data_IF_337261337361
#
_entry.id   IF_337261337361
#
_cell.length_a   1.000
_cell.length_b   1.000
_cell.length_c   1.000
_cell.angle_alpha   90.00
_cell.angle_beta   90.00
_cell.angle_gamma   90.00
#
_symmetry.space_group_name_H-M   'P 1'
#
loop_
_entity.id
_entity.type
_entity.pdbx_description
1 polymer ?
#
# COMPACT_ATOMS: atom_id res chain seq x y z
N UNK A 1 12.36 -21.79 5.54
CA UNK A 1 11.09 -22.48 4.45
C UNK A 1 10.45 -21.28 3.92
N UNK A 2 10.02 -21.38 2.97
CA UNK A 2 9.69 -19.98 2.35
C UNK A 2 8.07 -20.05 2.71
N UNK A 3 7.43 -19.14 2.91
CA UNK A 3 5.62 -18.70 3.41
C UNK A 3 5.44 -18.31 2.22
N UNK A 4 3.76 -18.42 2.03
CA UNK A 4 3.12 -17.57 0.94
C UNK A 4 3.05 -16.04 0.99
N UNK A 5 2.79 -15.71 -0.01
CA UNK A 5 3.29 -13.97 -0.05
C UNK A 5 2.30 -13.74 0.67
N UNK A 6 0.72 -14.50 0.20
CA UNK A 6 -0.31 -13.72 1.41
C UNK A 6 -0.34 -14.17 2.75
N UNK A 7 0.43 -14.47 3.13
CA UNK A 7 0.83 -15.19 5.11
C UNK A 7 1.80 -13.84 4.99
N UNK A 8 2.95 -13.77 4.70
CA UNK A 8 3.44 -12.31 4.67
C UNK A 8 3.07 -11.27 4.49
N UNK A 9 2.04 -10.72 3.81
CA UNK A 9 1.26 -9.60 3.58
C UNK A 9 0.43 -9.20 4.90
N UNK A 10 -0.32 -10.35 5.11
CA UNK A 10 -1.08 -9.95 6.34
C UNK A 10 0.02 -10.33 7.81
N UNK A 11 0.92 -10.83 8.15
CA UNK A 11 1.69 -10.63 9.06
C UNK A 11 2.35 -8.79 8.97
N UNK A 12 2.07 -8.47 10.31
CA UNK A 12 2.33 -6.81 10.85
C UNK A 12 4.30 -6.93 10.18
N UNK A 13 4.55 -5.75 10.09
CA UNK A 13 6.17 -5.50 10.26
C UNK A 13 6.68 -6.37 11.36
N UNK A 14 7.60 -6.73 11.45
CA UNK A 14 8.27 -7.55 12.51
C UNK A 14 9.83 -7.22 13.09
N UNK A 15 10.12 -6.08 12.18
CA UNK A 15 10.98 -5.25 13.16
C UNK A 15 10.77 -4.02 13.52
N UNK A 16 11.45 -3.86 14.59
CA UNK A 16 11.41 -2.47 15.28
C UNK A 16 12.22 -1.52 15.10
N UNK A 17 10.95 -0.34 15.09
CA UNK A 17 11.56 1.05 14.52
C UNK A 17 10.75 2.01 15.92
N UNK A 18 12.28 2.08 15.46
CA UNK A 18 12.52 4.14 16.45
C UNK A 18 12.03 4.92 15.65
N UNK A 19 11.04 5.13 15.58
CA UNK A 19 10.33 6.82 15.16
C UNK A 19 10.74 7.39 15.97
N UNK A 20 12.14 8.93 15.87
CA UNK A 20 11.98 10.12 16.50
C UNK A 20 11.00 10.75 16.65
N UNK A 21 9.89 10.76 15.96
CA UNK A 21 8.67 11.36 15.93
C UNK A 21 8.74 13.01 15.37
N UNK A 22 10.03 13.03 14.28
CA UNK A 22 10.76 14.18 13.97
C UNK A 22 9.77 14.19 12.84
N UNK A 23 8.34 15.79 12.55
CA UNK A 23 7.62 15.90 12.32
C UNK A 23 8.83 17.08 11.00
N UNK A 24 8.57 15.79 9.99
CA UNK A 24 9.55 17.09 8.24
C UNK A 24 8.23 18.05 8.15
N UNK A 25 8.30 18.65 7.95
CA UNK A 25 7.27 19.99 7.38
C UNK A 25 6.88 19.37 6.52
N UNK A 26 5.33 18.96 6.06
CA UNK A 26 4.61 18.12 4.54
C UNK A 26 4.29 20.07 4.17
N UNK A 27 4.96 21.27 4.29
CA UNK A 27 5.07 22.32 3.44
C UNK A 27 5.94 22.43 2.13
N UNK A 28 5.92 21.55 1.47
CA UNK A 28 7.37 21.46 0.62
C UNK A 28 6.47 22.54 -0.05
N UNK A 29 7.35 23.71 -0.68
CA UNK A 29 6.91 25.13 -1.52
C UNK A 29 6.62 24.55 -2.89
N UNK A 30 6.98 23.16 -3.45
CA UNK A 30 6.55 22.78 -4.83
C UNK A 30 5.42 22.45 -4.85
N UNK A 31 5.06 21.58 -3.24
CA UNK A 31 3.29 21.31 -3.64
C UNK A 31 2.34 22.23 -3.43
N UNK A 32 2.41 23.83 -3.42
CA UNK A 32 1.69 24.64 -2.77
C UNK A 32 1.02 25.47 -4.80
N UNK A 33 2.13 24.62 -6.18
CA UNK A 33 2.05 25.08 -7.73
C UNK A 33 0.35 24.06 -7.86
N UNK A 34 0.09 23.34 -7.44
CA UNK A 34 -0.88 22.28 -7.32
C UNK A 34 -1.74 22.61 -6.83
N UNK A 35 -3.02 22.58 -7.81
CA UNK A 35 -4.22 22.62 -7.24
C UNK A 35 -4.81 22.43 -5.89
N UNK A 36 -5.25 22.32 -4.76
CA UNK A 36 -5.76 21.68 -3.93
C UNK A 36 -6.96 20.53 -4.24
N UNK A 37 -7.26 19.23 -3.82
CA UNK A 37 -7.43 17.97 -3.97
C UNK A 37 -9.19 18.65 -2.84
N UNK A 38 -9.74 19.22 -3.47
CA UNK A 38 -11.14 19.54 -2.59
C UNK A 38 -12.15 18.49 -2.50
N UNK A 39 -12.16 17.51 -3.71
CA UNK A 39 -13.21 16.36 -3.43
C UNK A 39 -12.31 14.88 -2.86
N UNK A 40 -12.11 14.50 -2.15
CA UNK A 40 -11.51 12.63 -1.71
C UNK A 40 -12.43 12.44 -0.38
N UNK A 41 -12.87 11.51 -0.66
CA UNK A 41 -13.00 10.12 0.03
C UNK A 41 -12.31 9.34 1.20
N UNK A 42 -11.82 9.35 2.14
CA UNK A 42 -11.39 8.57 2.93
C UNK A 42 -12.05 8.12 3.04
N UNK A 43 -11.32 6.37 3.32
CA UNK A 43 -12.22 5.50 3.51
C UNK A 43 -11.64 5.46 5.02
N UNK A 44 -10.08 5.49 6.03
CA UNK A 44 -9.97 5.39 6.79
C UNK A 44 -10.56 6.29 7.67
N UNK A 45 -11.50 6.40 8.81
CA UNK A 45 -11.77 7.15 9.67
C UNK A 45 -11.75 6.68 11.02
N UNK A 46 -11.21 8.05 12.06
CA UNK A 46 -10.97 7.93 12.94
C UNK A 46 -12.40 8.46 13.65
N UNK A 47 -12.84 7.35 14.85
CA UNK A 47 -13.81 6.90 15.38
C UNK A 47 -13.90 7.92 16.74
N UNK A 48 -14.85 8.13 17.71
CA UNK A 48 -14.91 8.31 18.82
C UNK A 48 -13.85 7.85 19.80
N UNK A 49 -13.00 8.74 20.20
CA UNK A 49 -11.86 8.08 21.60
C UNK A 49 -10.74 7.77 20.61
N UNK A 50 -11.01 7.92 19.25
CA UNK A 50 -9.36 7.05 18.65
C UNK A 50 -9.13 5.82 18.35
N UNK A 51 -10.36 4.97 18.28
CA UNK A 51 -10.58 3.74 17.34
C UNK A 51 -10.46 4.30 15.80
N UNK A 52 -9.28 3.41 15.46
CA UNK A 52 -9.00 3.40 13.86
C UNK A 52 -10.45 2.44 13.09
N UNK A 53 -11.34 3.29 12.43
CA UNK A 53 -12.03 2.35 11.48
C UNK A 53 -12.10 2.70 10.01
N UNK A 54 -12.36 1.24 9.23
CA UNK A 54 -12.26 1.50 7.57
C UNK A 54 -13.33 0.85 7.03
N UNK A 55 -14.27 1.77 5.81
CA UNK A 55 -14.72 0.99 4.97
C UNK A 55 -14.15 0.77 3.52
N UNK A 56 -13.46 -0.41 3.66
CA UNK A 56 -12.89 -0.48 2.48
C UNK A 56 -13.50 -1.90 1.60
N UNK A 57 -14.37 -2.74 2.40
CA UNK A 57 -14.74 -4.25 1.99
C UNK A 57 -15.81 -3.91 1.05
N UNK A 58 -16.51 -2.34 0.69
CA UNK A 58 -17.27 -2.20 -0.31
C UNK A 58 -16.53 -1.32 -1.48
N UNK A 59 -15.62 -0.93 -1.43
CA UNK A 59 -14.45 0.10 -2.33
C UNK A 59 -13.38 -0.33 -3.15
N UNK A 60 -13.44 -1.83 -2.68
CA UNK A 60 -12.68 -2.66 -3.74
C UNK A 60 -13.01 -3.79 -4.42
N UNK A 61 -12.41 -4.25 -5.39
CA UNK A 61 -13.21 -5.32 -6.23
C UNK A 61 -12.55 -6.57 -5.19
N UNK A 62 -13.38 -7.19 -5.42
CA UNK A 62 -13.05 -8.64 -4.77
C UNK A 62 -11.50 -9.33 -5.23
N UNK A 63 -10.67 -10.02 -4.59
CA UNK A 63 -9.84 -11.01 -4.87
C UNK A 63 -10.53 -11.44 -6.30
N UNK A 64 -9.07 -11.14 -6.78
CA UNK A 64 -9.50 -12.34 -8.75
C UNK A 64 -8.62 -13.19 -8.59
N UNK A 65 -8.54 -13.47 -9.53
CA UNK A 65 -8.08 -14.91 -9.92
C UNK A 65 -6.80 -14.82 -9.83
N UNK A 66 -6.19 -14.12 -10.39
CA UNK A 66 -4.90 -13.67 -10.81
C UNK A 66 -4.25 -13.41 -9.23
N UNK A 67 -5.15 -12.30 -8.42
CA UNK A 67 -4.45 -12.41 -7.16
C UNK A 67 -4.25 -13.17 -6.84
N UNK A 68 -5.43 -14.63 -6.37
CA UNK A 68 -5.17 -15.85 -5.59
C UNK A 68 -3.72 -16.70 -6.00
N UNK A 69 -3.50 -16.70 -7.61
CA UNK A 69 -2.45 -16.92 -7.76
C UNK A 69 -1.17 -16.38 -7.41
N UNK A 70 -0.66 -14.70 -7.32
CA UNK A 70 -0.05 -13.97 -7.01
C UNK A 70 0.31 -14.73 -5.54
N UNK A 71 -0.75 -14.37 -4.72
CA UNK A 71 -0.72 -14.93 -3.08
C UNK A 71 -0.51 -15.98 -2.77
N UNK A 72 -0.86 -17.12 -3.63
CA UNK A 72 0.20 -18.20 -3.43
C UNK A 72 1.39 -18.69 -3.63
N UNK A 73 2.20 -17.56 -4.22
CA UNK A 73 3.57 -17.52 -4.44
C UNK A 73 4.93 -17.56 -3.14
N UNK A 74 5.44 -18.19 -3.29
CA UNK A 74 6.81 -19.03 -2.16
C UNK A 74 7.19 -17.35 -2.22
N UNK A 75 7.03 -16.48 -0.80
CA UNK A 75 7.47 -15.57 -0.76
C UNK A 75 8.65 -15.99 0.74
N UNK A 76 9.55 -14.85 0.68
CA UNK A 76 10.55 -15.04 1.82
C UNK A 76 10.56 -14.31 2.76
N UNK A 77 10.68 -14.80 3.95
CA UNK A 77 10.53 -13.53 5.25
C UNK A 77 11.42 -12.73 5.30
N UNK A 78 11.07 -11.57 5.94
CA UNK A 78 12.43 -10.53 6.01
C UNK A 78 13.51 -10.79 7.19
N UNK A 79 14.66 -9.69 6.60
CA UNK A 79 15.79 -10.28 7.80
C UNK A 79 15.41 -9.09 8.86
N UNK A 80 16.06 -9.78 9.76
CA UNK A 80 15.51 -8.87 11.30
C UNK A 80 16.74 -8.09 10.93
N UNK A 81 15.88 -6.69 11.45
CA UNK A 81 17.01 -5.22 11.58
C UNK A 81 16.03 -4.51 11.90
N UNK A 82 16.88 -3.44 12.90
CA UNK A 82 16.40 -2.53 13.34
C UNK A 82 16.20 -0.95 12.72
N UNK A 83 15.17 -0.39 12.40
CA UNK A 83 14.92 0.57 11.45
C UNK A 83 14.91 1.90 12.56
N UNK A 84 15.72 3.10 12.23
CA UNK A 84 15.70 4.60 12.91
C UNK A 84 15.03 5.54 11.55
N UNK A 85 13.81 6.22 11.72
CA UNK A 85 12.97 6.95 10.95
C UNK A 85 13.41 8.21 11.24
N UNK A 86 14.58 8.58 10.79
CA UNK A 86 14.84 10.03 11.16
C UNK A 86 14.67 10.92 9.75
N UNK A 87 14.96 10.40 8.08
CA UNK A 87 15.14 11.47 7.59
C UNK A 87 13.82 10.33 6.43
N UNK A 88 13.06 11.42 5.17
CA UNK A 88 12.07 10.90 4.46
C UNK A 88 12.82 9.46 3.65
N UNK A 89 13.88 9.32 3.44
CA UNK A 89 15.09 8.16 3.10
C UNK A 89 14.78 6.88 4.10
N UNK A 90 14.99 7.14 5.19
CA UNK A 90 14.70 5.83 5.61
C UNK A 90 13.40 5.46 5.93
N UNK A 91 12.58 6.18 6.22
CA UNK A 91 10.80 5.95 5.60
C UNK A 91 10.77 5.45 4.39
N UNK A 92 10.86 5.53 3.31
CA UNK A 92 11.33 5.33 2.11
C UNK A 92 12.25 3.85 1.76
N UNK A 93 13.51 3.49 2.86
CA UNK A 93 14.01 2.60 2.75
C UNK A 93 12.81 1.41 3.56
N UNK A 94 12.77 1.69 4.37
CA UNK A 94 11.84 1.12 5.09
C UNK A 94 10.53 0.30 4.91
N UNK A 95 9.74 1.40 4.03
CA UNK A 95 8.54 0.89 3.13
C UNK A 95 9.07 -0.13 2.37
N UNK A 96 10.32 0.23 1.56
CA UNK A 96 10.56 -0.67 0.64
C UNK A 96 10.81 -2.15 0.94
N UNK A 97 11.72 -2.07 2.00
CA UNK A 97 12.15 -3.66 2.51
C UNK A 97 10.92 -3.99 3.24
N UNK A 98 10.28 -3.35 3.77
CA UNK A 98 9.16 -4.41 4.53
C UNK A 98 8.08 -4.43 3.79
N UNK A 99 7.03 -3.86 3.09
CA UNK A 99 6.22 -3.72 2.73
C UNK A 99 6.11 -4.10 1.24
N UNK A 100 7.31 -3.18 0.49
CA UNK A 100 7.08 -3.46 -1.49
C UNK A 100 7.81 -5.01 -1.57
N UNK A 101 9.01 -5.29 -1.04
CA UNK A 101 9.63 -6.32 -1.42
C UNK A 101 9.16 -7.48 -0.55
N UNK A 102 7.67 -7.84 0.01
CA UNK A 102 7.04 -8.80 0.34
C UNK A 102 6.31 -9.07 -0.70
N UNK A 103 5.57 -7.48 -1.36
CA UNK A 103 4.59 -7.37 -2.37
C UNK A 103 5.51 -8.15 -3.94
N UNK A 104 6.22 -7.01 -4.09
CA UNK A 104 7.45 -8.10 -5.17
C UNK A 104 7.44 -9.52 -5.92
N UNK A 105 7.72 -10.04 -4.47
CA UNK A 105 7.71 -11.43 -4.51
C UNK A 105 7.03 -11.94 -5.15
N UNK A 106 5.50 -11.78 -5.05
CA UNK A 106 3.95 -12.19 -5.57
C UNK A 106 4.07 -11.98 -6.73
N UNK A 107 4.73 -10.87 -7.26
CA UNK A 107 4.25 -10.49 -8.95
C UNK A 107 5.96 -11.23 -10.04
N UNK A 108 6.75 -12.03 -9.02
CA UNK A 108 8.07 -12.04 -9.87
C UNK A 108 7.68 -13.39 -11.22
N UNK A 109 6.71 -14.17 -10.53
CA UNK A 109 6.47 -14.84 -11.88
C UNK A 109 5.48 -14.89 -12.73
N UNK A 110 4.54 -13.40 -11.85
CA UNK A 110 3.51 -13.34 -13.19
C UNK A 110 4.10 -11.70 -13.16
N UNK A 111 4.79 -11.67 -14.38
CA UNK A 111 4.68 -10.55 -15.40
C UNK A 111 3.54 -9.57 -15.27
N UNK A 112 3.37 -8.00 -15.41
CA UNK A 112 2.05 -7.84 -15.49
C UNK A 112 1.27 -8.34 -16.91
N UNK A 113 0.60 -8.76 -16.80
CA UNK A 113 -0.87 -9.18 -17.77
C UNK A 113 -1.05 -8.09 -17.89
N UNK A 114 -0.62 -7.16 -18.64
CA UNK A 114 -1.69 -6.06 -18.35
C UNK A 114 -3.18 -6.26 -18.70
N UNK A 115 -3.66 -5.75 -17.70
CA UNK A 115 -5.12 -5.97 -17.12
C UNK A 115 -5.61 -4.56 -18.19
N UNK A 116 -5.82 -5.62 -19.77
CA UNK A 116 -7.10 -5.41 -20.72
C UNK A 116 -8.34 -5.42 -19.54
N UNK A 117 -8.32 -4.31 -19.02
CA UNK A 117 -9.69 -3.63 -18.72
C UNK A 117 -10.08 -3.46 -19.99
N UNK A 118 -10.76 -4.09 -20.67
CA UNK A 118 -11.72 -3.81 -21.56
C UNK A 118 -13.01 -3.56 -20.87
N UNK A 119 -13.14 -2.68 -20.26
CA UNK A 119 -14.44 -2.00 -19.70
C UNK A 119 -14.39 -1.13 -18.58
N UNK A 120 -13.31 -0.59 -18.37
CA UNK A 120 -13.35 0.51 -17.46
C UNK A 120 -13.15 2.15 -18.00
N UNK A 121 -13.19 2.26 -19.26
CA UNK A 121 -13.29 3.50 -20.02
C UNK A 121 -14.41 4.31 -20.07
N UNK A 122 -15.28 2.52 -20.01
CA UNK A 122 -16.94 3.70 -20.11
C UNK A 122 -17.51 3.85 -18.97
N UNK A 123 -16.58 3.58 -18.27
CA UNK A 123 -17.75 3.84 -16.60
C UNK A 123 -16.93 4.92 -16.02
N UNK A 124 -15.64 5.35 -16.44
CA UNK A 124 -14.96 6.38 -16.02
C UNK A 124 -15.46 8.11 -17.24
N UNK A 125 -15.59 7.47 -18.37
CA UNK A 125 -16.19 8.40 -19.31
C UNK A 125 -17.82 8.98 -19.42
N UNK A 126 -18.66 8.56 -18.71
CA UNK A 126 -19.85 8.60 -18.69
C UNK A 126 -20.86 9.68 -17.51
N UNK A 127 -20.27 10.80 -17.38
CA UNK A 127 -20.53 11.46 -16.45
C UNK A 127 -20.41 12.73 -17.24
N UNK A 128 -21.43 12.94 -18.49
CA UNK A 128 -21.40 14.38 -18.76
C UNK A 128 -22.57 14.63 -19.56
N UNK A 129 -24.13 14.54 -18.93
CA UNK A 129 -24.96 15.52 -19.04
C UNK A 129 -25.38 16.27 -18.08
#
# INVERSE_FOLDING_TARGET
MSLSAKALMLQKPTNTVDNLLIKSGSDKVWARSYSPITNYKSHAIIGQHGNYYDDFEGSFLGIQHDDAQRFSEPAFPLNKRHWQLDSEADCENWFNTEIANVELSAWRNYLPLMQTSMGLLELWCGYTK
#
